data_IF_352107278235
#
_entry.id   IF_352107278235
#
_cell.length_a   1.000
_cell.length_b   1.000
_cell.length_c   1.000
_cell.angle_alpha   90.00
_cell.angle_beta   90.00
_cell.angle_gamma   90.00
#
_symmetry.space_group_name_H-M   'P 1'
#
loop_
_entity.id
_entity.type
_entity.pdbx_description
1 polymer ?
#
# COMPACT_ATOMS: atom_id res chain seq x y z
N UNK A 1 -11.79 -15.27 19.52
CA UNK A 1 -10.55 -15.26 20.01
C UNK A 1 -9.68 -16.13 18.55
N UNK A 2 -9.47 -15.71 17.44
CA UNK A 2 -8.87 -15.87 16.50
C UNK A 2 -8.53 -15.09 15.62
N UNK A 3 -7.18 -14.00 16.50
CA UNK A 3 -7.09 -12.70 15.68
C UNK A 3 -5.15 -12.76 16.08
N UNK A 4 -4.62 -13.61 16.29
CA UNK A 4 -3.18 -13.34 15.99
C UNK A 4 -2.47 -14.28 15.27
N UNK A 5 -3.29 -14.95 14.33
CA UNK A 5 -2.80 -15.64 13.31
C UNK A 5 -2.74 -15.17 11.84
N UNK A 6 -4.19 -13.92 12.04
CA UNK A 6 -4.20 -13.98 10.15
C UNK A 6 -3.20 -12.37 10.35
N UNK A 7 -2.97 -11.94 11.18
CA UNK A 7 -2.81 -10.37 11.33
C UNK A 7 -1.15 -10.22 10.57
N UNK A 8 -0.10 -11.01 11.24
CA UNK A 8 1.10 -10.92 10.50
C UNK A 8 1.13 -11.70 9.11
N UNK A 9 0.48 -12.60 8.84
CA UNK A 9 -0.03 -12.56 7.64
C UNK A 9 -0.04 -12.29 6.62
N UNK A 10 -1.36 -11.16 6.85
CA UNK A 10 -1.68 -10.65 6.34
C UNK A 10 -0.63 -9.08 5.89
N UNK A 11 0.21 -9.03 6.84
CA UNK A 11 1.19 -7.45 7.20
C UNK A 11 2.39 -8.59 5.75
N UNK A 12 2.81 -9.98 5.83
CA UNK A 12 2.83 -10.44 4.50
C UNK A 12 2.67 -10.70 3.62
N UNK A 13 1.87 -10.76 3.24
CA UNK A 13 1.14 -10.83 1.95
C UNK A 13 1.20 -9.16 1.50
N UNK A 14 0.98 -8.10 2.10
CA UNK A 14 1.09 -6.71 1.67
C UNK A 14 2.41 -6.58 1.33
N UNK A 15 3.20 -6.67 2.23
CA UNK A 15 4.99 -7.05 1.55
C UNK A 15 5.13 -7.24 0.75
N UNK A 16 4.99 -8.33 0.56
CA UNK A 16 5.17 -8.77 -0.85
C UNK A 16 4.69 -8.31 -2.27
N UNK A 17 3.12 -8.36 -2.17
CA UNK A 17 2.47 -7.09 -2.62
C UNK A 17 3.22 -5.81 -2.88
N UNK A 18 3.42 -5.05 -2.26
CA UNK A 18 4.35 -3.72 -2.11
C UNK A 18 5.59 -3.74 -3.08
N UNK A 19 6.52 -5.00 -2.84
CA UNK A 19 7.48 -6.01 -3.23
C UNK A 19 7.51 -6.08 -4.99
N UNK A 20 6.32 -6.70 -5.35
CA UNK A 20 5.70 -6.92 -6.64
C UNK A 20 5.54 -6.03 -7.62
N UNK A 21 4.75 -4.67 -7.16
CA UNK A 21 4.75 -3.56 -7.69
C UNK A 21 5.77 -2.73 -7.83
N UNK A 22 6.86 -2.55 -6.62
CA UNK A 22 8.13 -2.05 -6.89
C UNK A 22 8.61 -2.68 -8.18
N UNK A 23 8.76 -4.00 -7.99
CA UNK A 23 9.76 -4.92 -9.19
C UNK A 23 9.12 -4.49 -10.39
N UNK A 24 7.70 -3.99 -10.87
CA UNK A 24 6.76 -3.87 -11.93
C UNK A 24 7.10 -2.58 -12.43
N UNK A 25 7.62 -1.86 -11.16
CA UNK A 25 7.79 -0.36 -11.48
C UNK A 25 8.91 -0.06 -11.93
N UNK A 26 9.86 -0.32 -11.37
CA UNK A 26 11.19 -0.37 -11.91
C UNK A 26 11.65 -1.05 -12.98
N UNK A 27 11.29 -2.23 -13.96
CA UNK A 27 10.51 -2.47 -14.81
C UNK A 27 10.40 -1.89 -15.84
N UNK A 28 9.06 -1.17 -15.29
CA UNK A 28 8.53 -0.30 -16.28
C UNK A 28 9.51 0.99 -16.66
N UNK A 29 10.26 1.83 -15.90
CA UNK A 29 10.88 2.70 -16.06
C UNK A 29 11.90 2.65 -16.51
N UNK A 30 12.68 1.00 -17.24
CA UNK A 30 14.11 1.08 -18.06
C UNK A 30 14.65 1.67 -17.85
N UNK A 31 15.19 1.93 -16.32
CA UNK A 31 16.40 2.64 -16.03
C UNK A 31 16.25 3.97 -15.97
N UNK A 32 15.47 4.70 -16.19
CA UNK A 32 15.21 6.27 -16.18
C UNK A 32 15.45 6.61 -14.30
N UNK A 33 14.93 7.87 -14.59
CA UNK A 33 15.56 8.70 -12.74
C UNK A 33 14.54 7.98 -11.59
N UNK A 34 14.74 7.44 -10.48
CA UNK A 34 13.76 6.63 -9.77
C UNK A 34 14.14 7.34 -8.51
N UNK A 35 14.05 8.63 -8.24
CA UNK A 35 14.29 9.40 -7.06
C UNK A 35 12.94 9.71 -6.75
N UNK A 36 12.11 9.54 -7.40
CA UNK A 36 10.04 10.03 -7.63
C UNK A 36 9.64 8.84 -6.76
N UNK A 37 9.86 7.60 -7.29
CA UNK A 37 9.66 6.47 -6.39
C UNK A 37 9.71 5.74 -4.82
N UNK A 38 10.49 6.84 -4.42
CA UNK A 38 10.92 6.93 -2.92
C UNK A 38 10.48 6.65 -1.77
N UNK A 39 8.49 6.88 -1.79
CA UNK A 39 7.49 7.05 -1.30
C UNK A 39 7.43 5.21 -0.97
N UNK A 40 7.55 4.61 -2.29
CA UNK A 40 6.85 3.00 -2.22
C UNK A 40 8.34 2.24 -0.98
N UNK A 41 9.70 2.52 -1.65
CA UNK A 41 10.67 1.74 -0.52
C UNK A 41 10.79 1.99 1.04
N UNK A 42 9.91 3.47 1.58
CA UNK A 42 9.72 3.35 2.57
C UNK A 42 8.81 3.10 2.67
N UNK A 43 7.40 3.05 2.65
CA UNK A 43 6.58 2.06 2.61
C UNK A 43 6.70 0.56 2.85
N UNK A 44 7.54 -0.08 1.98
CA UNK A 44 7.65 -1.39 2.32
C UNK A 44 9.02 -1.77 3.77
N UNK A 45 10.16 -0.54 3.86
CA UNK A 45 10.49 -0.87 5.17
C UNK A 45 9.91 -0.68 6.29
N UNK A 46 8.57 0.65 6.40
CA UNK A 46 7.89 0.49 7.45
C UNK A 46 7.49 -1.04 7.54
N UNK A 47 6.69 -1.64 6.66
CA UNK A 47 6.18 -3.03 6.78
C UNK A 47 6.82 -3.89 6.99
N UNK A 48 8.21 -3.88 6.43
CA UNK A 48 9.63 -4.61 7.25
C UNK A 48 9.62 -4.81 8.86
N UNK A 49 9.47 -3.32 9.21
CA UNK A 49 10.11 -3.32 10.41
C UNK A 49 8.79 -3.68 11.75
N UNK A 50 7.54 -3.28 11.14
CA UNK A 50 6.68 -3.88 12.11
C UNK A 50 6.82 -5.84 12.00
N UNK A 51 6.95 -6.31 10.92
CA UNK A 51 7.39 -7.52 10.91
C UNK A 51 8.38 -8.00 11.58
N UNK A 52 9.35 -7.47 11.90
CA UNK A 52 10.55 -7.56 12.48
C UNK A 52 9.85 -7.44 13.86
N UNK A 53 9.82 -6.20 14.78
CA UNK A 53 8.95 -5.95 15.99
C UNK A 53 8.19 -7.25 16.50
N UNK A 54 8.13 -7.94 17.25
CA UNK A 54 7.35 -8.79 17.99
C UNK A 54 6.15 -8.69 19.02
N UNK A 55 6.22 -7.14 19.07
CA UNK A 55 5.44 -6.89 20.72
C UNK A 55 4.75 -5.52 19.88
N UNK A 56 4.45 -4.74 18.89
CA UNK A 56 4.06 -4.20 18.13
C UNK A 56 2.35 -4.56 18.16
N UNK A 57 1.77 -3.13 18.14
CA UNK A 57 0.16 -3.51 18.59
C UNK A 57 -0.90 -3.38 17.03
N UNK A 58 -0.88 -4.78 16.56
CA UNK A 58 -0.92 -5.34 15.54
C UNK A 58 -1.98 -4.49 14.81
N UNK A 59 -2.78 -4.47 15.33
CA UNK A 59 -4.44 -3.69 14.31
C UNK A 59 -4.19 -2.12 13.64
N UNK A 60 -3.49 -1.65 15.03
CA UNK A 60 -3.47 -0.04 14.63
C UNK A 60 -2.10 0.27 13.76
N UNK A 61 -1.41 -0.90 13.86
CA UNK A 61 -0.71 -0.18 12.47
C UNK A 61 -0.73 -0.52 10.81
N UNK A 62 -1.61 -2.34 11.35
CA UNK A 62 -2.51 -2.59 9.74
C UNK A 62 -3.61 -1.12 9.17
N UNK A 63 -4.14 -0.41 10.26
CA UNK A 63 -4.69 0.52 9.59
C UNK A 63 -4.23 2.10 9.10
N UNK A 64 -3.18 1.75 9.58
CA UNK A 64 -2.31 2.65 9.31
C UNK A 64 -1.13 2.66 8.13
N UNK A 65 -0.69 1.66 7.76
CA UNK A 65 -0.50 1.13 6.67
C UNK A 65 -1.59 1.03 5.74
N UNK A 66 -2.36 0.62 5.92
CA UNK A 66 -3.49 0.50 5.56
C UNK A 66 -3.59 1.85 4.29
N UNK A 67 -4.17 2.81 5.15
CA UNK A 67 -4.22 4.45 4.88
C UNK A 67 -2.96 5.23 4.34
N UNK A 68 -1.90 4.76 4.60
CA UNK A 68 -0.77 5.25 3.70
C UNK A 68 -0.60 4.34 2.35
N UNK A 69 -0.57 2.83 2.23
CA UNK A 69 -0.91 2.60 0.78
C UNK A 69 -1.95 3.02 -0.06
N UNK A 70 -3.24 3.43 0.49
CA UNK A 70 -4.13 4.11 0.04
C UNK A 70 -4.19 5.41 -0.61
N UNK A 71 -3.58 6.37 0.49
CA UNK A 71 -3.40 7.55 -0.04
C UNK A 71 -2.21 7.67 -0.84
N UNK A 72 -0.87 6.56 -1.03
CA UNK A 72 0.23 6.68 -2.00
C UNK A 72 -0.36 5.77 -3.36
N UNK A 73 -1.21 5.12 -3.63
CA UNK A 73 -2.21 4.44 -4.67
C UNK A 73 -3.47 4.37 -4.88
N UNK A 74 -3.96 4.52 -3.55
CA UNK A 74 -5.24 4.28 -3.65
C UNK A 74 -6.53 5.46 -3.78
N UNK A 75 -7.59 4.81 -3.73
CA UNK A 75 -8.29 6.73 -4.16
C UNK A 75 -8.42 7.44 -2.53
N UNK A 76 -7.54 7.24 -1.80
CA UNK A 76 -7.54 8.65 -0.81
C UNK A 76 -6.74 9.47 -1.31
N UNK A 77 -6.93 11.27 -1.44
CA UNK A 77 -6.30 11.92 -1.07
C UNK A 77 -4.38 11.64 -1.31
N UNK A 78 -3.89 12.04 -2.43
CA UNK A 78 -2.50 11.63 -2.44
C UNK A 78 -1.28 12.53 -1.51
N UNK A 79 -0.74 11.90 -0.82
CA UNK A 79 0.28 11.80 0.26
C UNK A 79 1.38 12.54 -0.85
N UNK A 80 1.52 12.36 -2.14
CA UNK A 80 2.74 12.66 -3.12
C UNK A 80 1.71 13.08 -4.81
N UNK A 81 1.79 14.00 -4.96
CA UNK A 81 1.17 14.06 -6.34
C UNK A 81 2.20 13.74 -7.97
N UNK A 82 3.84 14.26 -7.18
CA UNK A 82 4.87 13.63 -8.53
C UNK A 82 4.57 12.49 -8.22
N UNK A 83 4.91 11.66 -7.46
CA UNK A 83 4.90 9.89 -7.26
C UNK A 83 3.27 10.20 -8.16
N UNK A 84 2.19 10.23 -7.62
CA UNK A 84 0.78 9.94 -7.76
C UNK A 84 0.60 9.99 -9.27
N UNK A 85 0.94 11.00 -10.19
CA UNK A 85 1.01 11.55 -11.67
C UNK A 85 2.10 10.24 -12.11
N UNK A 86 3.40 10.27 -11.80
CA UNK A 86 4.40 9.58 -12.87
C UNK A 86 3.56 7.56 -12.27
N UNK A 87 3.06 7.29 -10.91
CA UNK A 87 2.81 5.57 -10.73
C UNK A 87 1.54 5.91 -11.83
N UNK A 88 0.40 6.99 -11.71
CA UNK A 88 -0.59 6.34 -12.77
C UNK A 88 -0.23 6.63 -14.19
N UNK A 89 0.62 7.26 -14.55
CA UNK A 89 0.90 7.00 -16.06
C UNK A 89 1.29 5.41 -16.66
N UNK A 90 2.44 5.50 -15.35
CA UNK A 90 3.09 4.05 -15.57
C UNK A 90 2.24 2.81 -15.68
N UNK A 91 1.38 3.01 -14.40
CA UNK A 91 -0.19 2.15 -14.40
C UNK A 91 -0.91 2.09 -15.58
N UNK A 92 -1.29 3.36 -16.44
CA UNK A 92 -1.86 3.17 -17.55
C UNK A 92 -1.00 2.44 -18.63
N UNK A 93 0.51 2.76 -18.50
CA UNK A 93 1.07 2.35 -19.93
C UNK A 93 1.65 0.69 -19.91
N UNK A 94 2.14 0.14 -18.60
CA UNK A 94 2.38 -1.12 -18.51
C UNK A 94 1.34 -1.84 -18.05
N UNK A 95 1.18 -3.33 -18.37
CA UNK A 95 0.53 -4.31 -17.90
C UNK A 95 0.64 -4.69 -16.75
N UNK A 96 2.38 -5.23 -17.04
CA UNK A 96 2.81 -5.65 -15.53
C UNK A 96 2.64 -4.38 -14.25
N UNK A 97 2.59 -3.52 -14.71
CA UNK A 97 2.25 -2.48 -13.22
C UNK A 97 0.71 -2.33 -12.67
N UNK A 98 0.04 -2.72 -13.86
CA UNK A 98 -1.74 -2.66 -13.68
C UNK A 98 -1.97 -4.09 -12.88
N UNK A 99 -1.52 -5.00 -13.79
CA UNK A 99 -1.40 -6.63 -12.68
C UNK A 99 -1.06 -6.54 -11.23
N UNK A 100 0.06 -5.56 -11.01
CA UNK A 100 0.82 -5.87 -10.04
C UNK A 100 -0.13 -4.63 -9.09
N UNK A 101 -1.11 -4.14 -9.66
CA UNK A 101 -1.50 -2.74 -8.42
C UNK A 101 -2.77 -3.80 -8.53
N UNK A 102 -3.54 -4.09 -9.81
CA UNK A 102 -4.52 -4.97 -9.14
C UNK A 102 -4.37 -6.32 -8.17
N UNK A 103 -3.11 -6.67 -7.91
CA UNK A 103 -2.61 -7.77 -6.68
C UNK A 103 -2.77 -6.88 -5.50
N UNK A 104 -2.10 -5.77 -5.00
CA UNK A 104 -2.08 -4.83 -4.28
C UNK A 104 -3.39 -4.78 -3.38
N UNK A 105 -4.51 -4.39 -4.45
CA UNK A 105 -5.81 -3.94 -4.45
C UNK A 105 -6.61 -5.49 -3.76
N UNK A 106 -6.49 -6.09 -4.30
CA UNK A 106 -7.03 -7.87 -3.50
C UNK A 106 -6.31 -7.67 -2.11
N UNK A 107 -5.04 -7.76 -1.54
CA UNK A 107 -4.95 -8.22 -0.55
C UNK A 107 -4.89 -6.85 0.44
N UNK A 108 -5.04 -5.35 0.14
CA UNK A 108 -5.41 -4.31 0.95
C UNK A 108 -7.08 -4.38 1.13
N UNK A 109 -7.80 -5.15 0.21
CA UNK A 109 -9.09 -5.77 1.27
C UNK A 109 -9.54 -6.21 1.80
N UNK A 110 -8.36 -7.46 1.81
CA UNK A 110 -8.17 -8.23 3.11
C UNK A 110 -7.66 -7.60 4.05
N UNK A 111 -6.96 -6.62 4.27
CA UNK A 111 -6.94 -5.83 5.31
C UNK A 111 -7.41 -4.73 6.28
N UNK A 112 -7.82 -4.71 7.54
CA UNK A 112 -8.71 -4.05 8.13
C UNK A 112 -8.75 -2.55 8.18
N UNK A 113 -9.42 -1.86 7.22
CA UNK A 113 -9.59 -0.64 6.64
C UNK A 113 -9.21 0.55 7.76
N UNK A 114 -8.49 1.20 7.83
CA UNK A 114 -8.87 2.43 9.12
C UNK A 114 -10.41 2.80 8.71
N UNK A 115 -11.27 3.17 9.94
CA UNK A 115 -12.99 3.87 9.62
C UNK A 115 -12.56 4.83 9.34
N UNK A 116 -12.96 5.00 7.46
CA UNK A 116 -13.28 5.83 7.24
C UNK A 116 -13.98 6.97 8.18
N UNK A 117 -14.03 8.18 8.79
CA UNK A 117 -15.14 9.06 9.57
C UNK A 117 -16.35 9.06 8.68
N UNK A 118 -17.35 8.56 8.42
CA UNK A 118 -18.41 8.66 8.04
C UNK A 118 -18.44 10.08 8.11
N UNK A 119 -18.84 10.66 6.79
CA UNK A 119 -19.40 11.92 6.62
C UNK A 119 -20.54 11.85 7.83
N UNK A 120 -20.57 12.70 8.82
CA UNK A 120 -21.65 12.16 10.33
C UNK A 120 -22.82 13.28 9.34
N UNK A 121 -24.03 12.44 9.08
CA UNK A 121 -25.65 13.44 9.48
C UNK A 121 -25.72 14.25 8.28
N UNK A 122 -26.86 13.51 7.42
CA UNK A 122 -28.15 14.64 7.47
C UNK A 122 -29.16 14.14 8.34
N UNK A 123 -29.02 14.30 9.50
CA UNK A 123 -30.53 14.42 10.02
C UNK A 123 -31.41 15.49 9.19
N UNK A 124 -32.37 15.12 8.73
CA UNK A 124 -33.57 15.50 9.10
C UNK A 124 -34.78 15.23 8.44
#
# INVERSE_FOLDING_TARGET
MIEGKSLRSDLHHLDRALQALQRALLGAANGGATDWMAPLPRLIAEVDEYLDDEEAPALAVERDLHAQAERLMGPLPPSDLAFRARYDALRAASPAVATAHAALLHVMAELPSHPLPCPLGTTR
#
